data_IF_036673209397
#
_entry.id   IF_036673209397
#
_cell.length_a   1.000
_cell.length_b   1.000
_cell.length_c   1.000
_cell.angle_alpha   90.00
_cell.angle_beta   90.00
_cell.angle_gamma   90.00
#
_symmetry.space_group_name_H-M   'P 1'
#
loop_
_entity.id
_entity.type
_entity.pdbx_description
1 polymer ?
#
# COMPACT_ATOMS: atom_id res chain seq x y z
N UNK A 1 -27.45 -26.89 3.95
CA UNK A 1 -26.16 -26.36 2.92
C UNK A 1 -26.30 -24.76 2.56
N UNK A 2 -24.93 -24.47 2.57
CA UNK A 2 -24.81 -22.82 2.58
C UNK A 2 -24.99 -22.46 1.62
N UNK A 3 -26.05 -21.49 1.37
CA UNK A 3 -26.45 -20.79 0.01
C UNK A 3 -25.12 -20.19 -0.52
N UNK A 4 -24.51 -21.09 -1.52
CA UNK A 4 -24.19 -20.09 -2.13
C UNK A 4 -24.48 -18.27 -2.68
N UNK A 5 -23.76 -17.41 -1.99
CA UNK A 5 -23.57 -15.90 -2.46
C UNK A 5 -24.23 -15.80 -4.11
N UNK A 6 -25.06 -15.49 -4.66
CA UNK A 6 -25.25 -15.03 -6.01
C UNK A 6 -24.10 -14.00 -5.73
N UNK A 7 -22.96 -13.97 -6.84
CA UNK A 7 -22.54 -12.59 -6.68
C UNK A 7 -23.71 -11.41 -7.37
N UNK A 8 -23.41 -10.75 -6.58
CA UNK A 8 -24.15 -9.38 -7.10
C UNK A 8 -23.19 -8.61 -7.63
N UNK A 9 -24.45 -8.23 -8.82
CA UNK A 9 -23.78 -7.31 -9.97
C UNK A 9 -23.13 -6.11 -9.66
N UNK A 10 -23.45 -5.19 -8.04
CA UNK A 10 -22.67 -4.48 -7.64
C UNK A 10 -20.78 -5.33 -7.28
N UNK A 11 -21.43 -6.24 -6.57
CA UNK A 11 -19.68 -7.07 -6.23
C UNK A 11 -18.74 -7.62 -7.70
N UNK A 12 -19.28 -7.80 -8.96
CA UNK A 12 -19.07 -8.36 -9.87
C UNK A 12 -18.02 -6.82 -10.67
N UNK A 13 -18.92 -6.01 -10.81
CA UNK A 13 -18.78 -4.31 -11.10
C UNK A 13 -17.33 -4.40 -10.30
N UNK A 14 -17.11 -4.12 -8.85
CA UNK A 14 -16.21 -3.85 -7.78
C UNK A 14 -14.96 -4.68 -8.32
N UNK A 15 -15.14 -5.90 -8.65
CA UNK A 15 -13.68 -6.86 -9.30
C UNK A 15 -13.24 -6.76 -10.43
N UNK A 16 -14.22 -6.20 -11.24
CA UNK A 16 -13.98 -5.81 -12.42
C UNK A 16 -12.97 -4.51 -12.48
N UNK A 17 -13.38 -3.36 -11.68
CA UNK A 17 -12.72 -2.30 -11.56
C UNK A 17 -11.41 -2.24 -10.52
N UNK A 18 -11.39 -3.18 -9.63
CA UNK A 18 -10.36 -3.39 -8.98
C UNK A 18 -9.45 -4.39 -9.64
N UNK A 19 -9.54 -4.88 -10.98
CA UNK A 19 -8.49 -5.56 -11.62
C UNK A 19 -8.15 -4.46 -12.75
N UNK A 20 -8.67 -4.15 -13.30
CA UNK A 20 -8.53 -2.58 -14.50
C UNK A 20 -7.59 -1.47 -14.01
N UNK A 21 -8.21 -0.66 -12.37
CA UNK A 21 -7.59 0.29 -11.80
C UNK A 21 -6.16 -0.34 -11.56
N UNK A 22 -6.12 -1.78 -10.61
CA UNK A 22 -5.00 -2.17 -10.28
C UNK A 22 -3.81 -2.47 -11.25
N UNK A 23 -4.37 -2.68 -12.51
CA UNK A 23 -3.43 -3.34 -13.58
C UNK A 23 -2.63 -1.70 -13.95
N UNK A 24 -3.62 -0.78 -14.20
CA UNK A 24 -3.00 0.54 -14.70
C UNK A 24 -2.16 1.17 -13.48
N UNK A 25 -2.59 0.68 -12.47
CA UNK A 25 -1.84 1.86 -11.32
C UNK A 25 -0.58 1.15 -11.28
N UNK A 26 -0.26 0.08 -11.32
CA UNK A 26 0.67 -1.11 -11.61
C UNK A 26 1.55 -0.74 -12.56
N UNK A 27 1.44 -0.48 -13.96
CA UNK A 27 1.81 -0.32 -14.47
C UNK A 27 2.77 0.68 -14.97
N UNK A 28 1.50 1.85 -15.04
CA UNK A 28 2.19 3.60 -14.33
C UNK A 28 3.40 3.70 -13.25
N UNK A 29 2.99 2.88 -12.02
CA UNK A 29 4.27 2.66 -11.19
C UNK A 29 5.52 2.11 -11.81
N UNK A 30 5.54 0.84 -12.41
CA UNK A 30 6.55 0.44 -12.95
C UNK A 30 7.46 1.24 -14.10
N UNK A 31 6.47 1.71 -14.74
CA UNK A 31 6.86 2.62 -16.13
C UNK A 31 7.98 4.08 -15.32
N UNK A 32 7.31 4.23 -13.99
CA UNK A 32 7.78 5.47 -13.63
C UNK A 32 9.55 5.47 -13.29
N UNK A 33 9.86 4.19 -12.46
CA UNK A 33 11.27 3.47 -11.85
C UNK A 33 11.31 2.40 -12.20
N UNK A 34 11.04 1.67 -13.18
CA UNK A 34 11.13 0.40 -13.68
C UNK A 34 11.28 -0.98 -12.15
N UNK A 35 10.65 -0.22 -11.39
CA UNK A 35 9.99 -1.10 -9.91
C UNK A 35 9.21 -2.29 -9.88
N UNK A 36 9.10 -3.17 -9.71
CA UNK A 36 7.95 -4.48 -9.32
C UNK A 36 7.11 -3.40 -8.99
N UNK A 37 5.59 -4.20 -8.67
CA UNK A 37 4.69 -4.21 -7.73
C UNK A 37 5.18 -4.20 -5.93
N UNK A 38 5.81 -5.23 -5.92
CA UNK A 38 6.32 -5.48 -4.25
C UNK A 38 7.34 -4.88 -3.90
N UNK A 39 8.29 -4.30 -5.15
CA UNK A 39 9.39 -3.10 -4.97
C UNK A 39 8.91 -1.80 -4.23
N UNK A 40 8.16 -1.06 -5.24
CA UNK A 40 7.18 -0.07 -4.97
C UNK A 40 6.35 -0.29 -3.76
N UNK A 41 5.73 -0.94 -3.69
CA UNK A 41 4.85 -1.23 -2.17
C UNK A 41 6.01 -1.33 -0.80
N UNK A 42 7.03 -1.68 -1.13
CA UNK A 42 8.45 -2.19 0.17
C UNK A 42 8.25 -0.33 0.30
N UNK A 43 8.68 0.67 -0.54
CA UNK A 43 9.25 1.84 -0.52
C UNK A 43 8.19 2.53 -0.13
N UNK A 44 7.38 2.82 -0.85
CA UNK A 44 5.69 3.25 0.32
C UNK A 44 5.62 2.73 1.59
N UNK A 45 5.73 1.28 1.99
CA UNK A 45 5.49 1.18 3.06
C UNK A 45 6.80 1.80 4.19
N UNK A 46 7.68 1.57 3.78
CA UNK A 46 8.40 2.20 5.17
C UNK A 46 8.73 3.72 5.01
N UNK A 47 8.32 4.21 3.63
CA UNK A 47 8.10 5.65 4.17
C UNK A 47 6.76 6.01 4.95
N UNK A 48 5.65 5.12 4.82
CA UNK A 48 4.80 5.59 5.81
C UNK A 48 4.69 4.92 7.00
N UNK A 49 5.56 4.20 7.10
CA UNK A 49 5.31 3.11 9.12
C UNK A 49 6.74 3.20 9.69
N UNK A 50 7.67 3.90 9.12
CA UNK A 50 9.19 4.19 9.96
C UNK A 50 10.05 3.24 9.34
N UNK A 51 11.05 4.40 9.61
CA UNK A 51 12.57 4.08 9.08
C UNK A 51 13.08 2.91 10.03
N UNK A 52 13.44 1.62 9.95
CA UNK A 52 14.23 0.78 10.48
C UNK A 52 13.16 -0.12 11.46
N UNK A 53 11.91 -0.26 9.93
CA UNK A 53 11.25 -1.55 10.62
C UNK A 53 11.84 -3.20 10.02
N UNK A 54 11.28 -3.76 10.66
CA UNK A 54 12.16 -5.38 10.45
C UNK A 54 11.48 -5.83 9.44
N UNK A 55 12.29 -6.56 8.75
CA UNK A 55 11.77 -7.52 7.30
C UNK A 55 11.14 -8.26 8.06
N UNK A 56 10.98 -8.87 8.81
CA UNK A 56 9.67 -9.89 9.32
C UNK A 56 8.12 -8.78 9.57
N UNK A 57 8.29 -8.03 9.66
CA UNK A 57 7.37 -6.70 9.72
C UNK A 57 6.91 -6.57 8.62
N UNK A 58 7.70 -5.93 7.65
CA UNK A 58 7.76 -5.21 6.31
C UNK A 58 7.21 -6.62 5.31
N UNK A 59 7.72 -7.69 5.75
CA UNK A 59 7.32 -9.38 4.65
C UNK A 59 5.47 -10.12 5.54
N UNK A 60 5.32 -9.29 6.55
CA UNK A 60 3.94 -9.20 6.77
C UNK A 60 3.17 -8.30 6.35
N UNK A 61 3.28 -7.18 6.39
CA UNK A 61 2.70 -5.75 5.32
C UNK A 61 2.51 -5.99 3.98
N UNK A 62 3.64 -6.98 3.78
CA UNK A 62 3.66 -7.32 1.96
C UNK A 62 2.93 -8.43 1.45
N UNK A 63 2.95 -9.24 2.74
CA UNK A 63 2.23 -10.35 2.35
C UNK A 63 3.20 -11.78 1.57
N UNK A 64 4.74 -11.30 1.93
CA UNK A 64 5.58 -12.04 1.52
C UNK A 64 6.21 -13.07 2.41
N UNK A 65 6.70 -14.08 2.67
CA UNK A 65 7.70 -15.09 3.21
C UNK A 65 8.61 -14.14 3.58
N UNK A 66 9.12 -14.76 4.62
CA UNK A 66 10.70 -14.09 4.75
C UNK A 66 12.03 -14.19 3.90
N UNK A 67 12.07 -15.50 2.73
CA UNK A 67 12.72 -15.48 1.63
C UNK A 67 12.56 -14.56 0.90
N UNK A 68 11.59 -14.19 0.55
CA UNK A 68 10.80 -13.11 -0.38
C UNK A 68 10.99 -11.64 -0.18
N UNK A 69 10.92 -11.56 1.44
CA UNK A 69 11.25 -9.99 1.67
C UNK A 69 12.77 -10.23 1.97
N UNK A 70 13.65 -10.83 1.60
CA UNK A 70 15.06 -10.84 2.04
C UNK A 70 15.58 -10.76 0.28
N UNK A 71 14.73 -11.74 -0.14
CA UNK A 71 15.30 -11.04 -1.98
C UNK A 71 14.82 -9.75 -2.66
N UNK A 72 13.28 -9.73 -1.83
CA UNK A 72 13.27 -8.27 -2.51
C UNK A 72 14.12 -6.74 -1.65
N UNK A 73 14.45 -7.15 -0.17
CA UNK A 73 15.44 -6.20 0.18
C UNK A 73 16.86 -5.88 -0.59
N UNK A 74 17.70 -7.36 -0.80
CA UNK A 74 18.91 -7.24 -1.85
C UNK A 74 18.44 -6.69 -3.13
N UNK A 75 17.79 -6.66 -3.61
CA UNK A 75 17.11 -5.89 -4.73
C UNK A 75 16.85 -4.49 -4.31
N UNK A 76 16.80 -3.86 -3.71
CA UNK A 76 16.06 -2.59 -3.38
C UNK A 76 17.60 -1.91 -3.12
N UNK A 77 18.51 -2.68 -2.10
CA UNK A 77 19.61 -2.53 -1.68
C UNK A 77 20.58 -2.52 -3.22
N UNK A 78 20.75 -3.22 -3.84
CA UNK A 78 21.47 -3.03 -4.85
C UNK A 78 21.35 -1.82 -6.06
N UNK A 79 20.02 -1.67 -5.97
CA UNK A 79 19.53 -0.69 -6.79
C UNK A 79 20.15 0.80 -5.88
N UNK A 80 20.39 1.26 -4.58
CA UNK A 80 21.15 1.85 -3.65
C UNK A 80 19.67 2.88 -3.50
N UNK A 81 18.46 2.25 -3.41
CA UNK A 81 16.76 2.69 -2.86
C UNK A 81 17.03 2.62 -1.43
N UNK A 82 17.27 1.79 -0.72
CA UNK A 82 17.69 1.06 0.78
C UNK A 82 18.80 1.29 1.40
N UNK A 83 18.95 0.97 1.85
CA UNK A 83 20.42 0.59 3.61
C UNK A 83 19.79 -0.40 4.61
N UNK A 84 20.88 -1.34 4.62
CA UNK A 84 20.07 -2.12 6.13
C UNK A 84 21.24 -1.66 6.94
N UNK A 85 19.93 -1.45 8.03
CA UNK A 85 20.40 -1.05 9.64
C UNK A 85 20.48 -2.45 10.29
N UNK A 86 20.74 -2.71 11.38
CA UNK A 86 21.12 -3.46 13.09
C UNK A 86 19.98 -2.60 13.84
N UNK A 87 19.04 -3.06 14.30
CA UNK A 87 18.84 -2.79 15.51
C UNK A 87 17.69 -2.45 15.15
N UNK A 88 16.63 -2.82 14.12
CA UNK A 88 15.16 -2.65 13.69
C UNK A 88 14.18 -2.67 14.96
N UNK A 89 13.37 -1.98 15.31
CA UNK A 89 12.51 -2.37 16.01
C UNK A 89 12.61 -2.38 17.46
N UNK A 90 14.04 -1.86 17.93
CA UNK A 90 14.70 -2.08 19.35
C UNK A 90 15.10 -3.37 19.64
N UNK A 91 15.21 -4.14 18.49
CA UNK A 91 16.42 -5.77 19.22
C UNK A 91 17.76 -5.33 18.50
N UNK A 92 18.48 -5.23 18.78
CA UNK A 92 19.66 -5.22 18.54
C UNK A 92 20.13 -6.46 17.42
N UNK A 93 19.55 -7.27 17.50
CA UNK A 93 19.85 -8.94 16.34
C UNK A 93 18.62 -7.99 14.93
N UNK A 94 17.65 -7.93 15.22
CA UNK A 94 16.75 -7.41 14.09
C UNK A 94 17.58 -6.68 13.05
N UNK A 95 17.62 -6.65 11.47
CA UNK A 95 17.85 -6.20 10.25
C UNK A 95 16.69 -5.30 9.39
N UNK A 96 16.49 -3.87 9.91
CA UNK A 96 15.85 -3.35 9.10
C UNK A 96 16.27 -2.57 7.67
N UNK A 97 15.22 -2.20 7.52
CA UNK A 97 15.50 -1.54 5.91
C UNK A 97 15.46 0.40 6.10
N UNK A 98 16.36 1.15 5.89
CA UNK A 98 16.00 2.50 5.29
C UNK A 98 16.35 2.85 4.35
N UNK A 99 15.44 4.29 4.09
CA UNK A 99 15.34 4.22 2.77
C UNK A 99 16.51 5.45 2.33
N UNK A 100 17.42 5.60 1.34
CA UNK A 100 18.18 6.82 0.77
C UNK A 100 17.49 7.43 0.07
N UNK A 101 18.02 8.49 -0.12
CA UNK A 101 17.80 9.72 -0.65
C UNK A 101 17.04 9.51 -2.06
N UNK A 102 17.72 8.36 -2.74
CA UNK A 102 17.21 8.27 -4.17
C UNK A 102 15.94 7.10 -3.86
N UNK A 103 15.94 6.21 -2.96
CA UNK A 103 14.40 5.79 -2.36
C UNK A 103 13.73 6.88 -2.35
N UNK A 104 13.55 8.04 -1.81
CA UNK A 104 13.10 9.10 -1.37
C UNK A 104 12.26 9.47 -2.82
N UNK A 105 13.39 9.64 -3.78
CA UNK A 105 12.88 10.42 -4.92
C UNK A 105 12.56 9.22 -5.83
N UNK A 106 12.64 7.67 -5.61
CA UNK A 106 11.48 7.32 -6.77
C UNK A 106 10.23 6.94 -5.63
N UNK A 107 9.86 6.92 -4.30
CA UNK A 107 8.70 6.97 -4.11
C UNK A 107 7.34 8.10 -4.66
N UNK A 108 8.44 9.27 -4.44
CA UNK A 108 7.95 10.47 -5.01
C UNK A 108 7.66 10.66 -6.56
N UNK A 109 8.24 9.66 -7.59
CA UNK A 109 8.11 9.48 -9.06
C UNK A 109 6.86 8.44 -8.72
N UNK A 110 6.57 7.45 -7.96
CA UNK A 110 6.00 6.27 -7.91
C UNK A 110 4.45 6.68 -7.66
N UNK A 111 4.39 7.87 -6.22
CA UNK A 111 3.06 8.02 -5.68
C UNK A 111 2.72 9.10 -6.87
N UNK A 112 3.30 9.99 -7.56
CA UNK A 112 2.72 10.35 -8.52
C UNK A 112 1.77 10.21 -9.64
N UNK A 113 3.00 8.47 -10.40
CA UNK A 113 2.76 7.83 -11.24
C UNK A 113 0.93 7.42 -11.06
N UNK A 114 1.26 6.50 -9.81
CA UNK A 114 -0.11 5.94 -9.21
C UNK A 114 -1.38 7.05 -9.17
N UNK A 115 -0.67 8.24 -8.83
CA UNK A 115 -1.90 8.78 -8.47
C UNK A 115 -2.68 9.57 -9.76
N UNK A 116 -2.00 9.66 -10.57
CA UNK A 116 -2.47 10.27 -12.08
C UNK A 116 -2.86 9.29 -12.86
N UNK A 117 -2.79 7.75 -12.62
CA UNK A 117 -3.44 6.03 -13.04
C UNK A 117 -4.22 6.20 -12.62
N UNK A 118 -4.86 6.68 -11.35
CA UNK A 118 -6.34 6.41 -10.32
C UNK A 118 -7.15 7.79 -10.65
N UNK A 119 -6.37 9.22 -10.93
CA UNK A 119 -7.28 10.32 -11.27
C UNK A 119 -7.89 10.71 -12.54
N UNK A 120 -7.40 9.31 -13.19
CA UNK A 120 -8.06 9.18 -14.54
C UNK A 120 -8.81 8.47 -14.51
N UNK A 121 -9.13 7.11 -14.06
CA UNK A 121 -10.22 6.13 -13.30
C UNK A 121 -11.48 6.78 -12.94
N UNK A 122 -11.54 7.91 -12.13
CA UNK A 122 -12.09 8.91 -11.67
C UNK A 122 -12.84 9.94 -12.40
N UNK A 123 -12.23 10.06 -14.01
CA UNK A 123 -12.43 11.40 -14.74
C UNK A 123 -13.94 11.39 -15.27
N UNK A 124 -14.77 9.73 -15.48
CA UNK A 124 -15.99 10.22 -15.07
C UNK A 124 -17.09 10.65 -14.45
N UNK A 125 -16.86 10.91 -13.15
CA UNK A 125 -17.38 11.25 -12.35
C UNK A 125 -17.19 12.65 -12.28
N UNK A 126 -18.50 13.29 -11.83
CA UNK A 126 -19.01 14.65 -11.11
C UNK A 126 -18.50 14.64 -9.89
N UNK A 127 -18.25 16.21 -8.92
CA UNK A 127 -18.13 16.13 -8.09
C UNK A 127 -18.98 15.42 -6.70
N UNK A 128 -20.17 15.58 -6.98
CA UNK A 128 -21.20 15.04 -5.83
C UNK A 128 -21.07 13.48 -5.77
N UNK A 129 -21.03 12.43 -7.37
CA UNK A 129 -20.33 11.03 -7.32
C UNK A 129 -18.84 11.19 -6.81
N UNK A 130 -18.15 11.83 -6.84
CA UNK A 130 -16.91 11.54 -6.36
C UNK A 130 -16.98 11.52 -4.71
N UNK A 131 -17.62 12.59 -3.87
CA UNK A 131 -17.64 12.66 -2.97
C UNK A 131 -18.73 11.44 -2.15
N UNK A 132 -19.75 10.74 -2.83
CA UNK A 132 -20.08 9.54 -2.70
C UNK A 132 -19.89 8.56 -2.61
N UNK A 133 -18.67 8.04 -4.02
CA UNK A 133 -18.13 6.85 -3.75
C UNK A 133 -16.80 7.08 -2.52
N UNK A 134 -16.17 7.97 -2.40
CA UNK A 134 -14.86 8.15 -1.45
C UNK A 134 -15.50 7.71 -0.17
N UNK A 135 -17.21 8.51 0.14
CA UNK A 135 -18.02 8.16 1.14
C UNK A 135 -18.03 6.06 1.82
N UNK A 136 -18.40 5.80 0.20
CA UNK A 136 -18.68 4.41 -0.17
C UNK A 136 -17.55 3.48 0.30
N UNK A 137 -16.11 3.93 -0.29
CA UNK A 137 -14.94 3.02 0.15
C UNK A 137 -14.31 3.52 1.31
N UNK A 138 -14.56 4.64 1.97
CA UNK A 138 -14.21 4.21 3.34
C UNK A 138 -14.81 3.91 4.19
N UNK A 139 -16.18 3.38 3.80
CA UNK A 139 -16.75 2.19 4.53
C UNK A 139 -16.42 0.85 4.17
N UNK A 140 -16.25 0.57 3.23
CA UNK A 140 -16.00 -0.67 2.45
C UNK A 140 -14.64 -1.07 3.30
N UNK A 141 -13.66 -0.44 2.74
CA UNK A 141 -11.99 -0.45 3.95
C UNK A 141 -12.21 -0.39 5.80
N UNK A 142 -12.71 0.61 6.17
CA UNK A 142 -12.80 0.15 7.51
C UNK A 142 -13.28 -1.04 8.22
N UNK A 143 -14.39 -1.39 6.89
CA UNK A 143 -15.18 -2.89 7.35
C UNK A 143 -13.93 -4.28 7.34
N UNK A 144 -13.16 -3.85 6.27
CA UNK A 144 -12.18 -4.81 5.73
C UNK A 144 -11.21 -5.10 6.95
N UNK A 145 -10.95 -3.78 7.74
CA UNK A 145 -9.82 -3.81 8.45
C UNK A 145 -10.07 -4.09 10.02
N UNK A 146 -9.37 -5.39 10.31
CA UNK A 146 -10.00 -6.13 11.61
C UNK A 146 -8.36 -6.12 12.06
N UNK A 147 -6.94 -5.90 11.58
CA UNK A 147 -5.87 -6.12 12.60
C UNK A 147 -5.12 -4.99 12.29
N UNK A 148 -4.32 -4.49 12.97
CA UNK A 148 -2.82 -3.87 12.21
C UNK A 148 -2.41 -4.27 10.64
N UNK A 149 -2.15 -5.27 10.77
CA UNK A 149 -1.62 -6.09 9.75
C UNK A 149 -2.54 -5.76 8.52
N UNK A 150 -3.79 -5.76 8.47
CA UNK A 150 -4.67 -5.56 7.68
C UNK A 150 -4.46 -3.58 7.48
N UNK A 151 -4.43 -3.23 8.07
CA UNK A 151 -4.68 -1.70 8.12
C UNK A 151 -3.11 -1.24 7.47
N UNK A 152 -1.94 -1.99 7.47
CA UNK A 152 -0.46 -2.28 6.74
C UNK A 152 -0.50 -2.70 5.43
N UNK A 153 -1.29 -3.82 5.28
CA UNK A 153 -1.81 -4.43 3.89
C UNK A 153 -2.48 -3.47 2.86
N UNK A 154 -3.56 -2.94 3.76
CA UNK A 154 -4.54 -2.18 2.67
C UNK A 154 -3.88 -0.91 2.41
N UNK A 155 -2.86 -0.15 3.23
CA UNK A 155 -2.50 1.25 3.10
C UNK A 155 -0.70 1.02 2.22
N UNK A 156 -0.21 -0.10 1.96
CA UNK A 156 1.24 -0.82 1.33
C UNK A 156 1.32 0.23 0.08
N UNK A 157 0.21 0.60 -0.33
CA UNK A 157 0.34 2.04 -2.13
C UNK A 157 -0.28 3.00 -1.63
N UNK A 158 -0.53 3.50 -0.35
CA UNK A 158 -1.26 4.76 -0.31
C UNK A 158 -0.41 6.10 0.24
N UNK A 159 -0.57 7.13 -0.28
CA UNK A 159 -0.36 8.17 0.31
C UNK A 159 -1.06 8.27 1.44
N UNK A 160 -0.31 8.71 2.80
CA UNK A 160 -0.81 8.92 3.59
C UNK A 160 -1.05 10.00 3.93
N UNK A 161 -0.40 11.60 3.57
CA UNK A 161 -0.92 12.55 3.65
C UNK A 161 -2.21 13.01 2.87
N UNK A 162 -2.67 12.67 2.04
CA UNK A 162 -3.59 12.41 1.07
C UNK A 162 -4.87 11.57 1.61
N UNK A 163 -4.67 11.06 2.63
CA UNK A 163 -5.42 10.01 2.98
C UNK A 163 -6.34 10.88 4.37
N UNK A 164 -5.15 11.85 4.59
CA UNK A 164 -5.41 12.50 6.19
C UNK A 164 -4.74 11.67 7.34
N UNK A 165 -3.92 10.62 7.20
CA UNK A 165 -2.96 9.54 8.35
C UNK A 165 -2.64 10.64 9.37
N UNK A 166 -2.75 10.10 10.34
CA UNK A 166 -3.72 9.61 11.03
C UNK A 166 -4.98 9.45 11.39
N UNK A 167 -5.29 11.10 11.29
CA UNK A 167 -6.35 11.61 12.15
C UNK A 167 -7.61 11.37 11.01
N UNK A 168 -7.60 11.41 9.84
CA UNK A 168 -9.45 11.21 9.03
C UNK A 168 -8.90 9.65 8.45
N UNK A 169 -8.15 9.27 8.05
CA UNK A 169 -7.57 7.80 7.41
C UNK A 169 -8.79 6.17 7.76
N UNK A 170 -9.84 6.43 7.01
CA UNK A 170 -10.98 5.09 7.51
C UNK A 170 -9.98 3.96 8.47
N UNK A 171 -9.24 3.79 7.41
CA UNK A 171 -7.89 2.23 8.17
C UNK A 171 -7.62 2.44 9.32
N UNK A 172 -6.96 3.36 9.40
CA UNK A 172 -6.04 4.08 10.87
C UNK A 172 -7.65 3.77 12.07
N UNK A 173 -8.28 4.51 11.30
CA UNK A 173 -9.60 4.68 12.43
C UNK A 173 -10.22 3.37 13.19
N UNK A 174 -10.62 2.64 11.90
CA UNK A 174 -10.82 1.47 11.91
C UNK A 174 -9.42 0.66 13.13
N UNK A 175 -8.50 0.45 12.59
CA UNK A 175 -6.99 -0.11 13.50
C UNK A 175 -7.26 0.26 14.73
N UNK A 176 -7.12 1.38 15.15
CA UNK A 176 -7.63 2.37 16.54
C UNK A 176 -8.70 1.47 17.51
N UNK A 177 -9.78 1.46 16.71
CA UNK A 177 -11.21 0.67 17.20
C UNK A 177 -10.97 -0.48 17.69
N UNK A 178 -9.59 -1.95 17.45
CA UNK A 178 -9.20 -2.99 17.50
C UNK A 178 -8.47 -2.95 18.84
N UNK A 179 -7.30 -1.85 18.79
CA UNK A 179 -6.51 -1.96 19.92
C UNK A 179 -7.01 -1.61 21.09
#
# INVERSE_FOLDING_TARGET
>A
MPRVSRNSRAGNLLGALAVTVGDRAGDAMAAAEDVGASQAAALITLDNYAAGMPLTTLGEALRLSHAAVVRLADRLQARGLVERRRGAGGDGRAVGLELTTDGRQAIRAIRAARAAALERALDPLDAAERITLESLMAKLLAAETRTITDAQTHCRLCDGDVCGHPARCPVTQAARGIA
#
